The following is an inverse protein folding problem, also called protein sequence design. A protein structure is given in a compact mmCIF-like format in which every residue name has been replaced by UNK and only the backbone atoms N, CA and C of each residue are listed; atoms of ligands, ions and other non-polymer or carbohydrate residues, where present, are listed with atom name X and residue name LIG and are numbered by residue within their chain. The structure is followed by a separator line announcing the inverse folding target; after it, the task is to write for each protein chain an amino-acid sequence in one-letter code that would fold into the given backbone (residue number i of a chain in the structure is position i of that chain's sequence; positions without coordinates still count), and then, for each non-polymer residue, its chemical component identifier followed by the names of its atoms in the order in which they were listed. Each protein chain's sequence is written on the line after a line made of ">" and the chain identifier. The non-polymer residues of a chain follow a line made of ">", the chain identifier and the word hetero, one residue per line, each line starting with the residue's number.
data_IF_205422869263
#
_entry.id   IF_205422869263
#
_cell.length_a   1.000
_cell.length_b   1.000
_cell.length_c   1.000
_cell.angle_alpha   90.00
_cell.angle_beta   90.00
_cell.angle_gamma   90.00
#
_symmetry.space_group_name_H-M   'P 1'
#
loop_
_entity.id
_entity.type
_entity.pdbx_description
1 polymer ?
#
# COMPACT_ATOMS: atom_id res chain seq x y z
N UNK A 1 -15.06 96.98 4.86
CA UNK A 1 -14.46 95.69 4.76
C UNK A 1 -14.60 95.18 3.44
N UNK A 2 -13.44 95.15 2.80
CA UNK A 2 -12.84 94.76 1.29
C UNK A 2 -13.23 93.44 1.54
N UNK A 3 -13.87 92.82 0.61
CA UNK A 3 -14.25 91.40 0.06
C UNK A 3 -12.94 90.90 -0.83
N UNK A 4 -12.98 89.77 -0.78
CA UNK A 4 -11.93 88.79 -1.62
C UNK A 4 -11.69 89.66 -3.03
N UNK A 5 -10.23 89.67 -3.72
CA UNK A 5 -10.21 90.18 -4.58
C UNK A 5 -10.49 88.78 -5.99
N UNK A 6 -11.49 88.92 -7.37
CA UNK A 6 -11.67 87.54 -7.85
C UNK A 6 -10.68 87.39 -8.30
N UNK A 7 -9.35 87.58 -8.35
CA UNK A 7 -7.95 86.89 -8.54
C UNK A 7 -7.55 86.00 -7.47
N UNK A 8 -7.44 86.37 -6.35
CA UNK A 8 -7.80 84.98 -5.16
C UNK A 8 -8.55 84.06 -5.03
N UNK A 9 -9.90 84.63 -5.00
CA UNK A 9 -10.81 83.36 -4.87
C UNK A 9 -10.48 82.10 -6.60
N UNK A 10 -10.25 82.71 -7.36
CA UNK A 10 -10.03 81.82 -8.69
C UNK A 10 -8.80 81.03 -8.25
N UNK A 11 -7.30 81.85 -7.76
CA UNK A 11 -6.27 80.97 -7.39
C UNK A 11 -6.60 79.97 -6.48
N UNK A 12 -7.22 80.11 -5.07
CA UNK A 12 -7.77 78.85 -4.28
C UNK A 12 -8.37 78.17 -4.79
N UNK A 13 -9.71 77.94 -5.87
CA UNK A 13 -10.69 77.54 -6.73
C UNK A 13 -9.69 76.31 -7.61
N UNK A 14 -8.65 77.41 -8.29
CA UNK A 14 -7.41 76.45 -8.60
C UNK A 14 -6.72 75.00 -8.27
N UNK A 15 -6.27 76.12 -6.98
CA UNK A 15 -5.44 74.52 -5.86
C UNK A 15 -6.29 73.48 -5.62
N UNK A 16 -7.67 73.75 -5.29
CA UNK A 16 -8.47 72.73 -4.95
C UNK A 16 -8.72 71.52 -5.82
N UNK A 17 -8.78 72.37 -7.00
CA UNK A 17 -9.04 71.52 -8.54
C UNK A 17 -7.90 70.70 -8.72
N UNK A 18 -6.58 71.25 -8.71
CA UNK A 18 -5.05 70.41 -8.60
C UNK A 18 -5.23 69.45 -7.07
N UNK A 19 -5.46 69.53 -5.82
CA UNK A 19 -5.81 68.81 -5.19
C UNK A 19 -6.51 67.34 -5.38
N UNK A 20 -7.88 67.72 -5.92
CA UNK A 20 -8.95 66.84 -6.19
C UNK A 20 -8.81 65.78 -7.26
N UNK A 21 -7.59 66.67 -8.31
CA UNK A 21 -7.50 65.74 -9.69
C UNK A 21 -6.08 64.93 -9.22
N UNK A 22 -5.51 65.38 -8.02
CA UNK A 22 -4.34 64.20 -7.58
C UNK A 22 -5.01 63.31 -6.68
N UNK A 23 -6.10 63.28 -6.04
CA UNK A 23 -6.51 63.10 -5.20
C UNK A 23 -7.37 61.60 -6.14
N UNK A 24 -7.69 61.89 -7.02
CA UNK A 24 -8.67 61.45 -8.21
C UNK A 24 -7.66 60.10 -8.40
N UNK A 25 -6.28 60.75 -9.25
CA UNK A 25 -5.78 59.77 -9.74
C UNK A 25 -5.08 58.76 -9.02
N UNK A 26 -4.58 59.35 -7.74
CA UNK A 26 -4.81 57.93 -6.52
C UNK A 26 -5.26 57.29 -6.70
N UNK A 27 -6.64 57.53 -6.10
CA UNK A 27 -7.63 56.61 -6.17
C UNK A 27 -8.14 55.92 -7.35
N UNK A 28 -7.89 55.82 -8.32
CA UNK A 28 -7.98 55.53 -9.59
C UNK A 28 -7.04 54.07 -9.50
N UNK A 29 -5.80 54.57 -9.53
CA UNK A 29 -4.40 53.95 -9.41
C UNK A 29 -4.66 52.62 -8.45
N UNK A 30 -5.29 53.02 -7.03
CA UNK A 30 -5.56 51.77 -5.91
C UNK A 30 -6.71 51.35 -6.32
N UNK A 31 -7.82 51.69 -7.23
CA UNK A 31 -8.87 50.71 -7.79
C UNK A 31 -8.43 49.46 -9.00
N UNK A 32 -7.35 50.16 -9.69
CA UNK A 32 -6.45 49.20 -10.58
C UNK A 32 -6.01 48.33 -9.86
N UNK A 33 -5.39 48.56 -9.10
CA UNK A 33 -4.21 47.89 -7.97
C UNK A 33 -5.71 46.52 -7.53
N UNK A 34 -6.10 47.31 -6.80
CA UNK A 34 -7.33 46.32 -6.33
C UNK A 34 -8.08 45.15 -7.48
N UNK A 35 -8.34 45.44 -8.74
CA UNK A 35 -8.87 45.38 -9.61
C UNK A 35 -7.92 43.98 -9.62
N UNK A 36 -6.70 43.72 -9.69
CA UNK A 36 -6.00 43.04 -10.17
C UNK A 36 -5.67 41.94 -9.34
N UNK A 37 -5.80 42.40 -8.08
CA UNK A 37 -5.33 41.39 -7.14
C UNK A 37 -6.83 40.84 -6.99
N UNK A 38 -8.04 41.13 -7.21
CA UNK A 38 -9.22 40.57 -7.36
C UNK A 38 -9.07 39.84 -7.91
N UNK A 39 -8.41 39.64 -9.61
CA UNK A 39 -8.31 38.67 -10.65
C UNK A 39 -7.47 37.70 -9.97
N UNK A 40 -6.34 37.86 -9.54
CA UNK A 40 -5.39 37.20 -8.96
C UNK A 40 -5.90 35.90 -8.00
N UNK A 41 -7.17 36.15 -7.23
CA UNK A 41 -7.55 35.82 -5.71
C UNK A 41 -8.56 34.68 -6.45
N UNK A 42 -9.47 35.32 -7.83
CA UNK A 42 -10.30 34.91 -8.56
C UNK A 42 -9.85 33.32 -9.19
N UNK A 43 -8.83 33.45 -9.39
CA UNK A 43 -7.84 32.51 -10.61
C UNK A 43 -7.28 31.49 -9.65
N UNK A 44 -7.08 31.44 -8.37
CA UNK A 44 -6.44 30.68 -7.29
C UNK A 44 -7.66 29.92 -6.95
N UNK A 45 -8.30 30.79 -6.40
CA UNK A 45 -9.75 30.29 -5.89
C UNK A 45 -10.47 29.02 -7.10
N UNK A 46 -10.64 29.14 -8.17
CA UNK A 46 -11.12 28.35 -9.31
C UNK A 46 -9.71 27.17 -9.52
N UNK A 47 -8.72 27.53 -9.14
CA UNK A 47 -7.69 26.58 -9.06
C UNK A 47 -7.82 25.45 -7.54
N UNK A 48 -7.74 26.03 -6.78
CA UNK A 48 -8.67 25.46 -5.29
C UNK A 48 -9.48 24.60 -5.71
N UNK A 49 -10.53 25.06 -5.87
CA UNK A 49 -11.67 24.25 -6.03
C UNK A 49 -11.40 23.29 -7.19
N UNK A 50 -11.01 22.97 -8.38
CA UNK A 50 -10.65 22.13 -9.58
C UNK A 50 -9.39 20.67 -8.21
N UNK A 51 -8.63 21.76 -7.68
CA UNK A 51 -7.83 20.74 -6.94
C UNK A 51 -8.62 19.71 -5.58
N UNK A 52 -9.47 20.45 -5.31
CA UNK A 52 -10.55 20.08 -4.07
C UNK A 52 -11.60 18.69 -4.48
N UNK A 53 -11.78 19.31 -6.01
CA UNK A 53 -12.62 17.87 -6.68
C UNK A 53 -11.74 16.42 -7.28
N UNK A 54 -10.89 16.73 -7.25
CA UNK A 54 -9.72 15.54 -7.49
C UNK A 54 -9.18 14.52 -6.46
N UNK A 55 -9.12 15.13 -5.19
CA UNK A 55 -8.83 15.04 -3.99
C UNK A 55 -9.35 13.90 -3.78
N UNK A 56 -10.35 13.88 -3.54
CA UNK A 56 -11.58 12.46 -2.90
C UNK A 56 -11.37 11.19 -3.98
N UNK A 57 -11.40 11.83 -5.41
CA UNK A 57 -11.10 10.58 -6.30
C UNK A 57 -10.24 9.56 -6.19
N UNK A 58 -8.75 10.33 -5.62
CA UNK A 58 -7.83 9.75 -5.50
C UNK A 58 -7.51 9.12 -4.45
N UNK A 59 -8.06 9.80 -2.71
CA UNK A 59 -7.89 9.74 -1.89
C UNK A 59 -8.85 7.91 -1.73
N UNK A 60 -10.03 7.98 -2.65
CA UNK A 60 -10.64 6.62 -2.74
C UNK A 60 -10.19 5.83 -3.24
N UNK A 61 -9.38 5.99 -4.76
CA UNK A 61 -8.19 5.24 -5.13
C UNK A 61 -7.59 4.17 -4.14
N UNK A 62 -6.85 5.29 -4.00
CA UNK A 62 -5.92 4.77 -2.67
C UNK A 62 -6.19 3.91 -1.81
N UNK A 63 -7.28 4.08 -0.88
CA UNK A 63 -8.15 3.78 -0.52
C UNK A 63 -8.65 1.96 -1.04
N UNK A 64 -8.90 2.09 -1.68
CA UNK A 64 -9.31 1.16 -2.48
C UNK A 64 -8.18 0.18 -2.75
N UNK A 65 -7.11 0.48 -3.50
CA UNK A 65 -5.31 -0.40 -3.30
C UNK A 65 -5.41 -0.90 -2.72
N UNK A 66 -5.25 0.22 -0.91
CA UNK A 66 -4.53 -0.39 0.04
C UNK A 66 -5.60 -1.40 0.97
N UNK A 67 -6.66 -1.76 -0.12
CA UNK A 67 -7.63 -3.02 0.89
C UNK A 67 -7.41 -3.93 -0.06
N UNK A 68 -7.50 -4.12 -1.15
CA UNK A 68 -7.46 -5.00 -1.93
C UNK A 68 -5.62 -6.03 -1.83
N UNK A 69 -4.73 -5.08 -1.90
CA UNK A 69 -3.45 -5.26 -2.19
C UNK A 69 -3.06 -6.31 -1.03
N UNK A 70 -3.12 -5.87 -0.15
CA UNK A 70 -2.96 -7.02 1.55
C UNK A 70 -3.96 -8.29 1.09
N UNK A 71 -5.27 -8.19 0.89
CA UNK A 71 -5.95 -9.44 0.31
C UNK A 71 -5.56 -10.38 -0.58
N UNK A 72 -4.84 -9.82 -1.87
CA UNK A 72 -4.31 -10.99 -3.01
C UNK A 72 -2.86 -11.08 -2.33
N UNK A 73 -1.92 -10.24 -2.01
CA UNK A 73 -1.10 -11.13 -1.32
C UNK A 73 -1.19 -12.32 -0.61
N UNK A 74 -1.98 -12.41 0.13
CA UNK A 74 -2.51 -13.22 1.34
C UNK A 74 -3.17 -14.51 0.54
N UNK A 75 -4.04 -14.01 -0.46
CA UNK A 75 -4.62 -15.35 -1.41
C UNK A 75 -3.37 -15.80 -2.17
N UNK A 76 -2.63 -15.35 -2.74
CA UNK A 76 -1.30 -15.33 -3.03
C UNK A 76 -0.50 -16.32 -2.75
N UNK A 77 -0.14 -15.60 -1.06
CA UNK A 77 0.64 -16.70 0.08
C UNK A 77 -0.30 -18.20 0.08
N UNK A 78 -1.41 -17.91 0.24
CA UNK A 78 -2.34 -19.37 0.64
C UNK A 78 -2.68 -20.43 -0.72
N UNK A 79 -2.23 -19.80 -1.90
CA UNK A 79 -2.34 -20.81 -3.29
C UNK A 79 -0.84 -21.49 -3.30
N UNK A 80 0.85 -20.89 -2.72
CA UNK A 80 1.57 -20.92 -3.00
C UNK A 80 1.93 -22.31 -2.02
N UNK A 81 1.14 -22.00 -0.55
CA UNK A 81 1.11 -23.35 0.37
C UNK A 81 0.41 -24.28 0.39
N UNK A 82 -0.61 -24.23 -0.02
CA UNK A 82 -1.81 -25.11 -0.30
C UNK A 82 -1.27 -26.31 -0.98
N UNK A 83 -0.15 -26.68 -1.91
CA UNK A 83 0.67 -27.88 -2.21
C UNK A 83 1.62 -28.26 -1.47
N UNK A 84 1.72 -27.58 0.03
CA UNK A 84 3.34 -27.67 0.64
C UNK A 84 2.78 -28.63 1.87
N UNK A 85 3.63 -29.75 2.23
CA UNK A 85 3.83 -30.42 3.26
C UNK A 85 4.71 -30.08 4.45
N UNK A 86 4.84 -30.07 5.84
CA UNK A 86 6.07 -29.86 6.39
C UNK A 86 6.09 -30.85 6.94
N UNK A 87 7.18 -31.82 7.28
CA UNK A 87 7.82 -32.62 7.83
C UNK A 87 8.50 -32.21 9.05
N UNK A 88 8.27 -32.53 10.15
CA UNK A 88 8.97 -31.99 11.16
C UNK A 88 9.87 -33.90 12.22
N UNK A 89 10.35 -33.10 12.77
CA UNK A 89 10.99 -34.15 13.98
C UNK A 89 11.95 -34.98 13.13
N UNK A 90 12.39 -34.85 11.80
CA UNK A 90 13.29 -35.47 11.18
C UNK A 90 15.02 -34.94 11.82
N UNK A 91 15.78 -35.98 12.16
CA UNK A 91 17.03 -35.39 12.52
C UNK A 91 18.11 -35.44 11.03
N UNK A 92 18.73 -33.96 10.72
CA UNK A 92 19.52 -33.62 10.19
C UNK A 92 20.89 -34.55 9.87
N UNK A 93 21.19 -35.06 8.67
CA UNK A 93 22.25 -35.65 8.04
C UNK A 93 23.21 -35.31 7.09
N UNK A 94 24.60 -34.90 7.37
CA UNK A 94 25.31 -34.52 6.37
C UNK A 94 25.12 -35.37 5.21
N UNK A 95 24.47 -34.84 4.09
CA UNK A 95 24.67 -35.37 2.37
C UNK A 95 23.37 -36.43 2.69
N UNK A 96 22.38 -36.13 3.29
CA UNK A 96 21.33 -36.75 3.27
C UNK A 96 20.29 -36.75 1.91
N UNK A 97 19.67 -37.82 1.39
CA UNK A 97 18.83 -37.71 0.35
C UNK A 97 17.14 -37.56 0.59
N UNK A 98 17.23 -36.25 0.37
CA UNK A 98 15.50 -36.20 0.85
C UNK A 98 14.51 -37.25 0.65
N UNK A 99 14.35 -37.55 -1.06
CA UNK A 99 13.81 -38.75 -1.61
C UNK A 99 13.47 -39.54 -0.51
N UNK A 100 14.85 -40.28 -0.55
CA UNK A 100 14.67 -41.50 -0.47
C UNK A 100 14.36 -41.29 1.51
N UNK A 101 13.73 -40.23 2.32
CA UNK A 101 13.25 -39.83 2.91
C UNK A 101 11.54 -39.85 2.98
N UNK A 102 11.60 -39.26 1.98
CA UNK A 102 10.02 -39.23 1.06
C UNK A 102 9.60 -41.08 1.20
N UNK A 103 10.22 -41.07 -0.01
CA UNK A 103 9.87 -42.75 -0.18
C UNK A 103 9.57 -43.94 1.19
N UNK A 104 10.76 -43.60 2.50
CA UNK A 104 10.39 -44.24 3.64
C UNK A 104 8.76 -43.79 4.21
N UNK A 105 8.63 -42.54 4.64
CA UNK A 105 7.75 -41.33 4.99
C UNK A 105 6.49 -42.23 3.88
N UNK A 106 6.27 -42.00 3.20
CA UNK A 106 5.39 -42.80 1.70
C UNK A 106 4.80 -44.27 2.39
N UNK A 107 6.13 -44.73 2.31
CA UNK A 107 5.75 -46.62 3.15
C UNK A 107 5.15 -46.31 4.22
N UNK A 108 5.41 -45.75 5.35
CA UNK A 108 5.08 -45.67 6.20
C UNK A 108 3.58 -45.28 6.69
N UNK A 109 2.92 -44.43 5.80
CA UNK A 109 1.88 -44.06 5.86
C UNK A 109 0.75 -45.00 4.59
N UNK A 110 0.95 -45.58 4.09
CA UNK A 110 0.88 -46.21 3.04
C UNK A 110 0.14 -45.72 1.59
N UNK A 111 1.13 -44.75 1.44
CA UNK A 111 0.77 -43.62 0.69
C UNK A 111 1.73 -43.30 -0.40
N UNK A 112 2.39 -44.18 -1.58
CA UNK A 112 3.63 -43.79 -2.12
C UNK A 112 4.07 -42.86 -2.56
N UNK A 113 5.17 -41.80 -2.52
CA UNK A 113 5.53 -41.02 -2.68
C UNK A 113 6.81 -40.98 -3.55
N UNK A 114 6.15 -40.39 -5.26
CA UNK A 114 7.43 -40.52 -6.11
C UNK A 114 8.05 -39.41 -6.23
N UNK A 115 9.46 -39.36 -7.00
CA UNK A 115 10.08 -38.23 -7.11
C UNK A 115 9.35 -37.45 -8.17
N UNK A 116 8.02 -37.67 -9.01
CA UNK A 116 7.33 -37.45 -9.99
C UNK A 116 6.45 -36.59 -9.59
N UNK A 117 5.57 -36.87 -8.37
CA UNK A 117 5.04 -36.16 -7.49
C UNK A 117 5.30 -34.76 -7.01
N UNK A 118 6.60 -34.67 -6.78
CA UNK A 118 7.45 -33.22 -6.40
C UNK A 118 7.57 -32.34 -6.92
N UNK A 119 7.52 -30.91 -6.49
CA UNK A 119 8.00 -29.66 -7.29
C UNK A 119 9.22 -29.65 -6.59
N UNK A 120 9.05 -29.60 -5.41
CA UNK A 120 10.28 -28.94 -4.55
C UNK A 120 10.05 -29.23 -3.54
N UNK A 121 11.64 -30.28 -2.71
CA UNK A 121 11.80 -30.70 -1.58
C UNK A 121 13.31 -29.81 -0.97
N UNK A 122 13.08 -29.74 0.35
CA UNK A 122 14.49 -28.65 0.94
C UNK A 122 14.06 -28.57 2.42
N UNK A 123 14.95 -28.39 3.25
CA UNK A 123 15.08 -28.27 4.24
C UNK A 123 15.09 -26.45 5.04
N UNK A 124 14.14 -26.15 5.80
CA UNK A 124 13.88 -25.10 5.66
C UNK A 124 14.87 -24.20 7.12
N UNK A 125 15.09 -23.51 6.72
CA UNK A 125 16.05 -22.88 8.03
C UNK A 125 15.87 -22.58 8.81
N UNK A 126 15.94 -22.85 10.40
CA UNK A 126 15.93 -22.29 11.49
C UNK A 126 16.07 -21.19 12.27
N UNK A 127 15.55 -20.17 13.00
CA UNK A 127 16.21 -19.58 13.61
C UNK A 127 16.44 -19.90 15.29
N UNK A 128 16.46 -20.73 15.67
CA UNK A 128 17.23 -21.40 16.66
C UNK A 128 18.18 -22.45 16.27
N UNK A 129 19.56 -22.28 15.91
CA UNK A 129 20.49 -23.07 15.78
C UNK A 129 20.66 -24.25 16.41
N UNK A 130 19.47 -24.56 17.53
CA UNK A 130 20.42 -26.35 17.97
C UNK A 130 18.56 -26.74 17.70
N UNK A 131 17.90 -25.82 16.86
CA UNK A 131 16.81 -27.25 16.52
C UNK A 131 16.82 -27.83 15.26
N UNK A 132 16.08 -28.92 14.90
CA UNK A 132 16.89 -29.68 13.79
C UNK A 132 15.39 -28.85 12.68
N UNK A 133 15.83 -28.96 11.11
CA UNK A 133 15.42 -27.80 10.65
C UNK A 133 14.39 -28.58 9.87
N UNK A 134 13.12 -28.04 9.59
CA UNK A 134 12.15 -29.10 8.99
C UNK A 134 12.17 -29.49 7.57
N UNK A 135 11.88 -30.54 7.34
CA UNK A 135 11.76 -30.76 5.76
C UNK A 135 10.20 -30.17 4.61
N UNK A 136 10.60 -29.09 3.97
CA UNK A 136 9.55 -28.66 3.46
C UNK A 136 8.96 -29.29 1.88
N UNK A 137 8.16 -30.13 1.79
CA UNK A 137 8.12 -30.57 0.45
C UNK A 137 6.54 -30.10 -0.03
N UNK A 138 6.71 -29.39 -1.76
CA UNK A 138 6.06 -29.30 -2.42
C UNK A 138 5.37 -29.97 -4.08
N UNK A 139 4.40 -30.37 -3.57
CA UNK A 139 3.76 -30.96 -4.26
C UNK A 139 3.25 -30.64 -5.79
N UNK A 140 3.44 -31.34 -6.58
CA UNK A 140 3.14 -30.72 -8.18
C UNK A 140 1.55 -30.95 -8.22
N UNK A 141 0.86 -32.21 -7.63
CA UNK A 141 -0.76 -32.11 -7.16
C UNK A 141 -1.11 -31.43 -6.01
N UNK A 142 -1.99 -31.27 -5.80
CA UNK A 142 -2.90 -30.84 -4.62
C UNK A 142 -3.11 -31.98 -4.01
N UNK A 143 -4.33 -33.00 -4.85
CA UNK A 143 -4.88 -34.46 -4.61
C UNK A 143 -3.80 -35.42 -4.44
N UNK A 144 -3.08 -35.36 -5.00
CA UNK A 144 -0.91 -35.84 -3.77
C UNK A 144 -0.64 -35.87 -2.59
N UNK A 145 -0.75 -34.21 -2.48
CA UNK A 145 -0.53 -33.42 -1.23
C UNK A 145 -1.88 -34.18 -0.45
N UNK A 146 -2.83 -34.31 -0.51
CA UNK A 146 -4.25 -34.26 0.16
C UNK A 146 -4.22 -35.94 0.74
N UNK A 147 -3.92 -36.81 -0.31
CA UNK A 147 -3.98 -38.36 -0.03
C UNK A 147 -2.89 -38.39 0.96
N UNK A 148 -1.57 -38.14 0.78
CA UNK A 148 -0.58 -37.66 1.98
C UNK A 148 -0.80 -37.31 2.91
N UNK A 149 -1.26 -36.48 3.17
CA UNK A 149 -1.69 -36.20 4.47
C UNK A 149 -2.89 -36.81 5.31
N UNK A 150 -4.21 -36.99 4.36
CA UNK A 150 -5.06 -37.47 5.08
C UNK A 150 -4.40 -39.48 5.80
N UNK A 151 -3.80 -39.45 4.59
CA UNK A 151 -2.86 -41.16 5.67
C UNK A 151 -2.34 -41.13 6.73
N UNK A 152 -1.20 -39.57 6.54
CA UNK A 152 -0.73 -39.35 7.63
C UNK A 152 -1.41 -38.91 8.96
N UNK A 153 -2.55 -38.47 8.63
CA UNK A 153 -3.31 -38.24 10.16
C UNK A 153 -3.98 -39.88 10.79
N UNK A 154 -4.46 -40.01 9.92
CA UNK A 154 -5.29 -41.81 10.47
C UNK A 154 -4.18 -42.81 10.61
N UNK A 155 -2.53 -42.86 10.93
CA UNK A 155 -1.53 -43.36 11.00
C UNK A 155 -1.28 -42.99 12.25
N UNK A 156 -1.37 -41.61 12.59
CA UNK A 156 -1.03 -40.97 13.67
C UNK A 156 -1.72 -41.32 15.04
N UNK A 157 -3.06 -41.53 15.11
CA UNK A 157 -3.95 -42.10 15.97
C UNK A 157 -4.19 -43.33 16.41
N UNK A 158 -2.88 -44.37 15.89
CA UNK A 158 -2.53 -45.69 16.06
C UNK A 158 -1.34 -46.19 16.91
N UNK A 159 -0.24 -44.77 16.92
CA UNK A 159 0.66 -45.04 17.57
C UNK A 159 0.87 -43.48 18.77
N UNK A 160 0.11 -43.34 19.84
CA UNK A 160 0.83 -42.99 20.98
C UNK A 160 0.54 -41.32 20.80
N UNK A 161 -0.36 -40.93 22.26
CA UNK A 161 -0.18 -39.55 22.60
C UNK A 161 0.39 -37.91 21.74
N UNK A 162 -0.76 -37.30 20.94
CA UNK A 162 -0.24 -36.21 20.42
C UNK A 162 -0.81 -34.98 21.58
N UNK A 163 0.37 -34.60 22.82
CA UNK A 163 -0.18 -33.72 23.45
C UNK A 163 0.09 -32.28 22.05
N UNK A 164 -1.13 -31.20 22.47
CA UNK A 164 -1.30 -30.05 21.78
C UNK A 164 -0.71 -29.64 22.71
#
# INVERSE_FOLDING_TARGET
>A
MGGPDIADLTREFCEEIRELKNSLEFASKQYEDLEDECTEVKMENAALKANQEKLPQELERVKKSAHENPQNIVAQDQSSRIKNIELKGIPHVKKEKLFSILDKVGNVIDEPISDEDIDICHRVPTRNASAEPNIMVVFNSRTKRDAVFEKSTQKTFHGGEARI
#
